data_IF_482997790604
#
_entry.id   IF_482997790604
#
_cell.length_a   1.000
_cell.length_b   1.000
_cell.length_c   1.000
_cell.angle_alpha   90.00
_cell.angle_beta   90.00
_cell.angle_gamma   90.00
#
_symmetry.space_group_name_H-M   'P 1'
#
loop_
_entity.id
_entity.type
_entity.pdbx_description
1 polymer ?
#
# COMPACT_ATOMS: atom_id res chain seq x y z
N UNK A 1 -20.28 5.94 -31.03
CA UNK A 1 -18.88 5.26 -30.86
C UNK A 1 -17.88 5.44 -29.63
N UNK A 2 -18.19 6.73 -29.66
CA UNK A 2 -17.41 7.31 -28.12
C UNK A 2 -17.94 6.40 -26.97
N UNK A 3 -19.09 6.38 -26.79
CA UNK A 3 -19.90 5.22 -25.38
C UNK A 3 -19.60 4.22 -25.13
N UNK A 4 -19.13 3.86 -26.70
CA UNK A 4 -18.89 2.20 -26.63
C UNK A 4 -17.34 2.10 -26.16
N UNK A 5 -16.80 2.87 -26.49
CA UNK A 5 -15.24 3.14 -26.22
C UNK A 5 -14.98 3.34 -25.12
N UNK A 6 -15.52 4.29 -23.84
CA UNK A 6 -15.66 4.92 -22.87
C UNK A 6 -16.47 3.42 -21.67
N UNK A 7 -17.07 2.58 -22.40
CA UNK A 7 -17.41 1.35 -21.76
C UNK A 7 -16.55 0.36 -21.96
N UNK A 8 -15.70 -0.11 -23.00
CA UNK A 8 -14.88 -0.89 -23.22
C UNK A 8 -13.68 -0.43 -22.12
N UNK A 9 -13.09 0.34 -21.96
CA UNK A 9 -12.16 1.32 -21.13
C UNK A 9 -12.27 1.15 -19.85
N UNK A 10 -13.76 1.24 -19.35
CA UNK A 10 -14.01 1.60 -17.65
C UNK A 10 -13.99 -0.38 -17.56
N UNK A 11 -14.42 -0.68 -18.55
CA UNK A 11 -14.41 -2.76 -18.03
C UNK A 11 -13.22 -3.28 -17.93
N UNK A 12 -12.13 -2.33 -18.70
CA UNK A 12 -10.67 -3.03 -18.49
C UNK A 12 -10.36 -2.53 -17.13
N UNK A 13 -10.59 -1.38 -17.01
CA UNK A 13 -10.29 -0.98 -15.63
C UNK A 13 -10.50 -1.36 -14.67
N UNK A 14 -11.79 -2.06 -14.21
CA UNK A 14 -12.86 -2.82 -13.96
C UNK A 14 -12.02 -4.52 -13.27
N UNK A 15 -11.63 -4.73 -14.67
CA UNK A 15 -11.05 -5.93 -14.47
C UNK A 15 -9.36 -5.73 -13.73
N UNK A 16 -8.61 -5.12 -14.14
CA UNK A 16 -7.16 -4.43 -13.41
C UNK A 16 -7.76 -4.45 -11.91
N UNK A 17 -8.99 -3.72 -11.17
CA UNK A 17 -9.06 -3.63 -10.10
C UNK A 17 -9.12 -4.88 -9.21
N UNK A 18 -9.95 -5.80 -9.57
CA UNK A 18 -10.53 -7.00 -9.57
C UNK A 18 -9.24 -8.35 -9.39
N UNK A 19 -8.41 -8.03 -10.23
CA UNK A 19 -6.87 -8.76 -10.60
C UNK A 19 -6.50 -8.28 -9.46
N UNK A 20 -5.85 -6.61 -9.52
CA UNK A 20 -5.50 -6.57 -8.40
C UNK A 20 -5.96 -6.73 -6.75
N UNK A 21 -7.58 -6.43 -6.78
CA UNK A 21 -7.70 -6.87 -5.39
C UNK A 21 -7.76 -8.56 -4.89
N UNK A 22 -7.36 -9.32 -5.82
CA UNK A 22 -6.68 -11.15 -5.77
C UNK A 22 -5.45 -11.38 -5.28
N UNK A 23 -4.78 -10.38 -6.19
CA UNK A 23 -3.19 -10.57 -5.76
C UNK A 23 -3.12 -9.71 -4.81
N UNK A 24 -3.59 -8.91 -3.92
CA UNK A 24 -3.28 -8.26 -2.60
C UNK A 24 -3.82 -9.21 -1.65
N UNK A 25 -4.91 -9.62 -1.84
CA UNK A 25 -5.07 -11.22 -1.06
C UNK A 25 -4.71 -12.08 -0.64
N UNK A 26 -3.90 -12.12 -1.85
CA UNK A 26 -3.07 -13.40 -1.54
C UNK A 26 -1.58 -12.95 -1.03
N UNK A 27 -1.29 -12.06 -0.90
CA UNK A 27 0.06 -11.57 -0.32
C UNK A 27 0.10 -11.13 1.12
N UNK A 28 -1.06 -10.85 1.71
CA UNK A 28 -0.83 -11.05 3.08
C UNK A 28 -0.96 -12.82 3.59
N UNK A 29 -1.46 -13.43 3.37
CA UNK A 29 -1.07 -15.02 3.58
C UNK A 29 0.31 -15.51 3.56
N UNK A 30 0.95 -14.74 1.76
CA UNK A 30 2.50 -15.06 1.40
C UNK A 30 3.45 -14.30 2.46
N UNK A 31 2.74 -12.94 3.05
CA UNK A 31 4.13 -12.70 4.11
C UNK A 31 4.42 -13.05 5.39
N UNK A 32 2.67 -13.60 5.79
CA UNK A 32 3.20 -14.27 7.00
C UNK A 32 3.46 -15.85 7.01
N UNK A 33 3.47 -16.13 5.46
CA UNK A 33 4.82 -17.64 5.59
C UNK A 33 6.03 -17.22 5.80
N UNK A 34 6.51 -16.32 5.00
CA UNK A 34 8.09 -15.95 5.46
C UNK A 34 8.43 -15.56 6.87
N UNK A 35 9.75 -16.24 7.07
CA UNK A 35 10.05 -16.43 8.83
C UNK A 35 10.95 -15.45 8.68
N UNK A 36 11.35 -14.49 8.14
CA UNK A 36 11.75 -12.99 7.89
C UNK A 36 11.47 -11.78 8.70
N UNK A 37 11.90 -10.87 9.33
CA UNK A 37 11.70 -10.00 9.63
C UNK A 37 11.22 -9.12 8.70
N UNK A 38 9.97 -7.70 9.20
CA UNK A 38 9.18 -7.31 8.49
C UNK A 38 10.18 -6.13 7.26
N UNK A 39 11.16 -5.98 7.94
CA UNK A 39 12.22 -5.42 7.32
C UNK A 39 12.58 -5.81 6.21
N UNK A 40 12.83 -7.06 6.62
CA UNK A 40 14.03 -7.65 5.62
C UNK A 40 13.08 -8.36 4.16
N UNK A 41 11.51 -8.70 4.64
CA UNK A 41 10.58 -8.51 3.79
C UNK A 41 10.23 -7.77 2.86
N UNK A 42 10.36 -6.48 3.67
CA UNK A 42 9.69 -5.08 2.89
C UNK A 42 10.97 -4.66 2.11
N UNK A 43 12.32 -5.08 2.52
CA UNK A 43 13.46 -4.56 1.49
C UNK A 43 13.91 -5.62 0.08
N UNK A 44 13.40 -6.68 0.55
CA UNK A 44 13.90 -8.05 -0.44
C UNK A 44 12.85 -7.47 -1.69
N UNK A 45 11.33 -7.82 -1.64
CA UNK A 45 10.44 -7.30 -2.16
C UNK A 45 10.51 -5.72 -3.19
N UNK A 46 11.37 -4.72 -2.50
CA UNK A 46 11.67 -3.89 -3.34
C UNK A 46 12.43 -3.89 -4.31
N UNK A 47 13.46 -4.84 -4.40
CA UNK A 47 14.05 -5.02 -5.45
C UNK A 47 13.38 -5.72 -6.73
N UNK A 48 12.15 -6.65 -6.77
CA UNK A 48 11.22 -7.02 -7.83
C UNK A 48 10.34 -5.66 -8.36
N UNK A 49 10.07 -4.44 -7.27
CA UNK A 49 9.34 -3.76 -7.38
C UNK A 49 9.94 -2.62 -8.28
N UNK A 50 11.18 -2.83 -8.06
CA UNK A 50 12.06 -1.46 -8.15
C UNK A 50 12.40 -2.01 -9.94
N UNK A 51 12.51 -3.21 -10.31
CA UNK A 51 12.62 -3.89 -11.16
C UNK A 51 11.82 -3.47 -12.53
N UNK A 52 10.23 -3.78 -11.65
CA UNK A 52 9.16 -3.57 -12.42
C UNK A 52 8.60 -2.26 -12.93
N UNK A 53 8.99 -1.07 -12.08
CA UNK A 53 8.99 0.07 -12.16
C UNK A 53 9.94 0.68 -12.75
N UNK A 54 10.94 0.52 -12.67
CA UNK A 54 12.11 0.77 -13.80
C UNK A 54 11.80 0.75 -14.99
N UNK A 55 11.52 -0.67 -15.38
CA UNK A 55 11.34 -1.51 -16.71
C UNK A 55 10.14 -0.66 -17.41
N UNK A 56 9.19 -0.38 -16.48
CA UNK A 56 7.73 0.66 -17.10
C UNK A 56 8.27 1.83 -17.23
N UNK A 57 9.11 2.51 -16.37
CA UNK A 57 9.64 4.12 -16.63
C UNK A 57 10.57 3.69 -18.19
N UNK A 58 11.59 2.98 -18.36
CA UNK A 58 12.16 2.97 -19.66
C UNK A 58 11.40 2.72 -20.95
N UNK A 59 10.29 1.58 -20.82
CA UNK A 59 9.51 1.30 -22.12
C UNK A 59 8.64 2.51 -22.39
N UNK A 60 8.09 3.08 -21.10
CA UNK A 60 7.13 4.09 -21.68
C UNK A 60 7.67 5.86 -21.87
N UNK A 61 9.36 5.78 -21.86
CA UNK A 61 10.35 6.84 -21.82
C UNK A 61 10.27 7.62 -20.88
N UNK A 62 9.84 7.56 -19.98
CA UNK A 62 9.33 8.20 -18.19
C UNK A 62 11.07 9.08 -18.34
N UNK A 63 10.91 10.51 -17.66
CA UNK A 63 12.09 10.71 -16.97
C UNK A 63 11.80 10.45 -15.51
N UNK A 64 12.69 10.46 -14.69
CA UNK A 64 12.77 10.08 -12.87
C UNK A 64 13.01 11.57 -12.87
N UNK A 65 11.60 11.93 -12.35
CA UNK A 65 11.42 13.56 -11.41
C UNK A 65 12.58 13.49 -9.95
N UNK A 66 12.86 13.99 -10.05
CA UNK A 66 13.54 14.40 -8.56
C UNK A 66 13.09 16.04 -8.04
N UNK A 67 12.12 15.83 -6.92
CA UNK A 67 11.89 17.29 -6.13
C UNK A 67 11.45 16.68 -4.85
N UNK A 68 10.90 17.90 -3.98
CA UNK A 68 10.42 18.06 -2.31
C UNK A 68 9.18 16.66 -2.67
N UNK A 69 8.24 17.33 -3.23
CA UNK A 69 6.89 16.60 -3.46
C UNK A 69 7.32 14.72 -3.67
N UNK A 70 7.89 14.60 -4.66
CA UNK A 70 8.22 12.95 -4.94
C UNK A 70 9.35 12.46 -3.93
N UNK A 71 10.14 13.20 -3.06
CA UNK A 71 10.71 12.36 -1.76
C UNK A 71 10.11 12.34 -0.64
N UNK A 72 8.66 13.06 -0.57
CA UNK A 72 7.60 13.07 0.47
C UNK A 72 7.02 12.07 0.39
N UNK A 73 6.70 11.77 -0.62
CA UNK A 73 5.92 10.67 -1.87
C UNK A 73 6.69 9.18 -1.62
N UNK A 74 7.62 9.13 -1.49
CA UNK A 74 8.79 8.09 -1.64
C UNK A 74 8.99 8.08 -0.15
N UNK A 75 9.17 8.68 1.06
CA UNK A 75 9.14 8.42 2.63
C UNK A 75 7.75 7.57 3.30
N UNK A 76 6.51 8.53 2.51
CA UNK A 76 5.26 8.47 3.17
C UNK A 76 5.15 6.73 2.20
N UNK A 77 5.27 6.16 1.23
CA UNK A 77 5.08 4.77 0.51
C UNK A 77 6.07 3.93 1.07
N UNK A 78 7.51 4.45 1.78
CA UNK A 78 7.78 3.28 2.78
C UNK A 78 7.30 3.37 3.61
N UNK A 79 7.23 4.04 4.16
CA UNK A 79 6.32 4.05 5.93
C UNK A 79 4.97 2.76 5.68
N UNK A 80 4.27 3.48 4.68
CA UNK A 80 2.76 2.37 4.28
C UNK A 80 3.49 1.07 4.14
N UNK A 81 4.54 0.61 3.34
CA UNK A 81 4.68 -0.66 2.79
C UNK A 81 5.16 -0.87 3.97
N UNK A 82 6.69 -0.54 4.82
CA UNK A 82 6.67 -0.51 6.35
C UNK A 82 6.08 -1.77 7.32
N UNK A 83 4.81 -0.11 7.93
CA UNK A 83 3.97 -0.66 8.54
C UNK A 83 2.88 -1.59 8.47
N UNK A 84 2.75 -1.80 6.91
CA UNK A 84 1.23 -2.65 6.48
C UNK A 84 2.32 -4.01 7.22
N UNK A 85 3.33 -4.48 5.89
CA UNK A 85 4.17 -5.71 6.35
C UNK A 85 4.40 -5.68 8.03
N UNK A 86 4.51 -5.05 8.75
CA UNK A 86 4.79 -5.22 10.20
C UNK A 86 3.57 -5.66 10.85
N UNK A 87 2.61 -5.08 10.67
CA UNK A 87 1.29 -4.90 11.20
C UNK A 87 0.69 -6.51 10.42
N UNK A 88 1.11 -6.58 9.42
CA UNK A 88 0.36 -8.21 8.99
C UNK A 88 1.09 -9.20 9.55
N UNK A 89 2.53 -9.13 10.27
CA UNK A 89 3.52 -10.51 11.00
C UNK A 89 2.82 -10.10 12.75
N UNK A 90 2.50 -8.85 13.42
CA UNK A 90 2.03 -8.56 14.49
C UNK A 90 0.10 -8.58 14.77
N UNK A 91 -0.47 -9.22 13.23
CA UNK A 91 -1.64 -9.57 13.90
C UNK A 91 -2.23 -10.55 12.68
N UNK A 92 -3.61 -10.55 12.70
CA UNK A 92 -3.51 -11.11 11.24
C UNK A 92 -4.02 -10.69 10.13
N UNK A 93 -3.68 -11.70 8.99
CA UNK A 93 -3.60 -11.07 7.48
C UNK A 93 -4.60 -10.02 7.29
N UNK A 94 -5.64 -10.83 7.37
CA UNK A 94 -7.00 -10.10 7.02
C UNK A 94 -7.01 -9.26 8.27
N UNK A 95 -7.10 -8.60 9.26
CA UNK A 95 -7.01 -7.67 10.46
C UNK A 95 -6.46 -6.29 9.90
N UNK A 96 -5.17 -6.72 9.33
CA UNK A 96 -4.11 -5.80 8.82
C UNK A 96 -4.85 -5.11 7.19
N UNK A 97 -5.23 -5.63 6.82
CA UNK A 97 -6.27 -5.38 5.23
C UNK A 97 -6.69 -4.71 5.46
N UNK A 98 -8.10 -4.85 6.91
CA UNK A 98 -9.57 -4.66 6.73
C UNK A 98 -9.18 -2.96 7.27
N UNK A 99 -8.12 -3.17 8.49
CA UNK A 99 -7.44 -2.27 8.72
C UNK A 99 -7.16 -0.82 8.31
N UNK A 100 -6.35 -1.54 6.84
CA UNK A 100 -5.70 -0.74 6.27
C UNK A 100 -6.53 0.52 5.08
N UNK A 101 -8.01 -0.34 4.88
CA UNK A 101 -9.21 0.18 4.37
C UNK A 101 -9.67 1.28 5.02
N UNK A 102 -9.09 1.73 6.23
CA UNK A 102 -9.25 2.83 6.40
C UNK A 102 -8.99 4.06 5.72
N UNK A 103 -8.32 4.06 4.80
CA UNK A 103 -7.70 4.77 4.28
C UNK A 103 -8.51 5.97 3.34
N UNK A 104 -9.90 5.40 3.22
CA UNK A 104 -10.61 6.88 2.38
C UNK A 104 -11.08 7.14 3.55
N UNK A 105 -11.59 7.29 4.44
CA UNK A 105 -11.36 8.31 5.70
C UNK A 105 -10.79 8.89 5.58
N UNK A 106 -9.42 8.62 6.21
CA UNK A 106 -8.32 9.65 5.99
C UNK A 106 -7.80 10.37 4.98
N UNK A 107 -8.59 9.97 3.64
CA UNK A 107 -8.29 10.88 2.53
C UNK A 107 -9.37 11.96 2.62
N UNK A 108 -10.33 11.76 3.04
CA UNK A 108 -11.59 12.34 3.05
C UNK A 108 -11.27 13.39 4.24
N UNK A 109 -10.25 13.29 5.37
CA UNK A 109 -10.27 14.06 6.64
C UNK A 109 -9.15 15.06 6.09
N UNK A 110 -8.44 14.08 5.94
CA UNK A 110 -6.99 15.16 4.65
C UNK A 110 -7.33 16.06 4.04
N UNK A 111 -8.14 16.03 3.03
CA UNK A 111 -8.79 16.47 1.70
C UNK A 111 -9.51 17.59 2.58
N UNK A 112 -10.09 17.52 3.32
CA UNK A 112 -11.12 18.70 4.27
C UNK A 112 -10.20 19.64 5.16
N UNK A 113 -9.39 19.20 5.64
CA UNK A 113 -8.30 19.61 6.65
C UNK A 113 -7.26 20.88 5.90
N UNK A 114 -6.87 20.35 4.40
CA UNK A 114 -5.75 20.65 3.94
C UNK A 114 -5.97 21.72 2.68
N UNK A 115 -7.34 21.32 1.86
CA UNK A 115 -8.03 21.89 1.33
C UNK A 115 -9.05 22.76 1.47
N UNK A 116 -9.78 22.14 2.16
CA UNK A 116 -10.68 23.00 2.96
C UNK A 116 -12.09 22.37 2.13
N UNK A 117 -12.33 21.22 1.29
CA UNK A 117 -12.79 21.15 0.48
C UNK A 117 -14.03 20.30 1.36
N UNK A 118 -15.41 20.71 1.24
CA UNK A 118 -16.32 19.41 1.91
C UNK A 118 -16.49 18.67 0.79
N UNK A 119 -16.90 17.36 1.85
CA UNK A 119 -16.75 16.27 0.89
C UNK A 119 -18.19 15.84 0.70
N UNK A 120 -18.20 15.15 -0.53
CA UNK A 120 -19.36 15.35 -1.40
C UNK A 120 -20.55 14.13 -0.54
N UNK A 121 -21.44 14.31 0.05
CA UNK A 121 -22.10 13.23 0.81
C UNK A 121 -22.38 11.68 0.47
N UNK A 122 -21.90 11.85 -1.05
CA UNK A 122 -22.29 9.82 -1.27
C UNK A 122 -20.69 9.65 -0.63
N UNK A 123 -19.48 10.35 -0.75
CA UNK A 123 -18.42 9.96 0.07
C UNK A 123 -18.50 9.70 0.98
N UNK A 124 -19.17 10.78 1.78
CA UNK A 124 -19.09 10.41 3.57
C UNK A 124 -20.19 9.06 3.87
N UNK A 125 -21.01 8.46 2.75
CA UNK A 125 -22.33 7.59 3.05
C UNK A 125 -21.21 6.30 2.37
N UNK A 126 -20.37 6.02 1.40
CA UNK A 126 -19.90 5.14 1.43
C UNK A 126 -18.41 5.28 2.69
N UNK A 127 -18.19 6.06 3.04
CA UNK A 127 -17.05 5.66 4.07
C UNK A 127 -17.62 5.10 5.47
N UNK A 128 -18.96 5.37 5.77
CA UNK A 128 -19.86 5.39 6.73
C UNK A 128 -20.09 3.67 6.63
N UNK A 129 -20.77 3.12 5.37
CA UNK A 129 -20.31 1.82 5.37
C UNK A 129 -18.98 1.09 4.97
N UNK A 130 -18.15 1.50 4.85
CA UNK A 130 -17.18 0.62 4.71
C UNK A 130 -16.58 0.88 6.77
N UNK A 131 -17.08 1.42 6.97
CA UNK A 131 -16.21 2.23 8.78
C UNK A 131 -17.08 0.96 9.26
N UNK A 132 -18.88 1.30 9.08
CA UNK A 132 -19.53 0.18 9.77
C UNK A 132 -19.19 -1.32 9.14
N UNK A 133 -18.87 -1.95 8.31
CA UNK A 133 -18.18 -3.50 7.74
C UNK A 133 -17.33 -3.50 8.36
N UNK A 134 -15.73 -2.51 8.95
CA UNK A 134 -14.57 -3.09 9.81
C UNK A 134 -15.16 -2.88 10.90
N UNK A 135 -16.27 -2.31 11.45
CA UNK A 135 -16.71 -2.75 13.08
C UNK A 135 -17.64 -4.26 13.14
N UNK A 136 -18.22 -4.68 12.11
CA UNK A 136 -18.82 -5.57 11.86
C UNK A 136 -17.82 -6.82 12.35
N UNK A 137 -16.63 -6.74 10.90
CA UNK A 137 -15.53 -7.72 10.96
C UNK A 137 -14.94 -7.52 12.73
N UNK A 138 -14.90 -6.08 13.47
CA UNK A 138 -14.02 -6.18 14.40
C UNK A 138 -14.68 -6.62 15.56
N UNK A 139 -15.75 -6.82 15.90
CA UNK A 139 -16.83 -7.62 16.57
C UNK A 139 -16.36 -9.13 17.06
N UNK A 140 -16.07 -9.71 16.03
CA UNK A 140 -15.66 -11.55 15.81
C UNK A 140 -14.25 -11.24 16.09
N UNK A 141 -13.65 -10.51 15.74
CA UNK A 141 -11.98 -11.01 15.78
C UNK A 141 -10.74 -10.26 16.94
N UNK A 142 -11.71 -9.05 17.26
CA UNK A 142 -10.50 -8.10 18.27
C UNK A 142 -9.41 -9.02 19.31
N UNK A 143 -9.60 -10.10 19.54
CA UNK A 143 -9.11 -10.91 20.66
C UNK A 143 -8.22 -12.25 19.56
N UNK A 144 -8.24 -12.08 18.49
CA UNK A 144 -7.11 -12.41 17.47
C UNK A 144 -6.03 -11.77 17.25
N UNK A 145 -5.67 -10.62 17.07
CA UNK A 145 -4.36 -9.94 17.20
C UNK A 145 -4.20 -8.92 17.87
N UNK A 146 -2.97 -8.96 18.52
CA UNK A 146 -2.07 -7.86 18.72
C UNK A 146 -2.65 -6.33 18.81
N UNK A 147 -2.84 -5.71 19.37
CA UNK A 147 -3.36 -4.24 19.55
C UNK A 147 -2.31 -3.19 18.52
N UNK A 148 -1.25 -3.64 19.20
CA UNK A 148 0.28 -2.59 18.64
C UNK A 148 0.21 -2.88 16.81
N UNK A 149 0.04 -4.30 16.70
CA UNK A 149 -0.42 -4.69 14.89
C UNK A 149 -1.62 -4.07 14.36
N UNK A 150 -2.51 -4.22 15.17
CA UNK A 150 -3.50 -3.41 14.57
C UNK A 150 -3.64 -1.52 14.26
N UNK A 151 -2.93 -1.06 15.76
CA UNK A 151 -2.78 0.03 15.32
C UNK A 151 -1.92 0.55 14.10
N UNK A 152 -0.83 -0.46 13.88
CA UNK A 152 0.08 0.13 13.34
C UNK A 152 -0.66 -0.02 11.53
N UNK A 153 -1.61 -1.53 11.60
CA UNK A 153 -2.51 -1.52 10.58
C UNK A 153 -3.12 -0.23 10.06
N UNK A 154 -4.03 0.94 10.71
CA UNK A 154 -4.67 1.90 10.94
C UNK A 154 -3.43 2.86 10.38
N UNK A 155 -2.01 3.25 10.86
CA UNK A 155 -1.22 3.71 10.25
C UNK A 155 -0.65 3.63 9.25
N UNK A 156 -0.20 2.76 8.93
CA UNK A 156 -0.59 2.32 7.58
C UNK A 156 -1.44 2.45 6.31
N UNK A 157 -2.88 2.64 6.76
CA UNK A 157 -4.42 3.67 6.05
C UNK A 157 -3.90 4.75 6.09
N UNK A 158 -3.40 5.54 7.20
CA UNK A 158 -3.52 7.09 7.01
C UNK A 158 -1.66 7.51 6.52
N UNK A 159 -1.20 6.48 6.22
CA UNK A 159 0.21 7.02 5.05
C UNK A 159 -0.21 6.51 3.89
N UNK A 160 -0.85 5.56 3.59
CA UNK A 160 -1.38 5.23 2.16
C UNK A 160 -1.68 6.61 1.38
N UNK A 161 -3.13 6.99 2.70
CA UNK A 161 -4.04 8.17 2.25
C UNK A 161 -3.18 9.31 1.78
N UNK A 162 -1.81 9.44 2.26
CA UNK A 162 -1.31 10.52 2.19
C UNK A 162 -0.18 10.47 0.46
N UNK A 163 0.10 8.68 0.63
CA UNK A 163 0.20 8.65 -0.95
C UNK A 163 -0.60 9.12 -1.91
N UNK A 164 -1.94 8.79 -1.88
CA UNK A 164 -3.01 8.90 -2.57
C UNK A 164 -3.14 10.48 -2.93
N UNK A 165 -2.61 11.06 -1.85
CA UNK A 165 -3.24 12.43 -2.01
C UNK A 165 -1.98 13.41 -2.53
N UNK A 166 -0.71 12.77 -2.57
CA UNK A 166 0.45 13.42 -3.15
C UNK A 166 -0.03 13.63 -4.70
N UNK A 167 -0.98 13.33 -5.36
CA UNK A 167 -1.00 13.49 -6.92
C UNK A 167 -1.37 14.51 -7.22
N UNK A 168 -2.10 15.02 -6.25
CA UNK A 168 -2.48 16.35 -6.26
C UNK A 168 -1.59 17.94 -5.80
N UNK A 169 -0.30 17.40 -5.50
CA UNK A 169 1.03 18.48 -5.02
C UNK A 169 1.58 18.71 -6.07
N UNK A 170 2.02 19.75 -6.03
CA UNK A 170 2.87 20.54 -7.29
C UNK A 170 3.91 19.94 -7.35
N UNK A 171 4.37 19.64 -8.75
CA UNK A 171 5.58 18.54 -8.63
C UNK A 171 5.23 16.81 -8.25
N UNK A 172 4.54 16.58 -8.20
CA UNK A 172 3.86 15.17 -7.97
C UNK A 172 4.69 14.34 -9.67
N UNK A 173 5.34 13.34 -9.10
CA UNK A 173 5.18 12.06 -9.86
C UNK A 173 5.28 10.98 -8.91
N UNK A 174 4.42 10.24 -9.79
CA UNK A 174 4.19 9.22 -8.89
C UNK A 174 4.96 7.87 -9.16
N UNK A 175 5.32 7.54 -10.21
CA UNK A 175 6.15 6.32 -10.43
C UNK A 175 7.83 6.60 -10.22
N UNK A 176 8.14 7.93 -10.10
CA UNK A 176 9.43 8.93 -9.63
C UNK A 176 9.50 8.35 -7.90
N UNK A 177 8.43 8.74 -7.42
CA UNK A 177 8.13 8.31 -5.96
C UNK A 177 8.51 6.80 -5.37
N UNK A 178 7.71 6.26 -6.50
CA UNK A 178 7.71 4.94 -6.23
C UNK A 178 8.90 3.89 -6.40
N UNK A 179 9.70 4.63 -7.08
CA UNK A 179 11.03 4.33 -7.66
C UNK A 179 11.67 4.61 -6.20
N UNK A 180 11.39 5.86 -6.02
CA UNK A 180 12.67 6.27 -4.95
C UNK A 180 12.18 5.45 -3.50
N UNK A 181 11.13 5.03 -3.26
CA UNK A 181 10.31 4.56 -1.93
C UNK A 181 11.14 2.81 -1.91
N UNK A 182 11.28 2.31 -3.13
CA UNK A 182 11.66 1.34 -3.23
C UNK A 182 13.27 1.20 -3.01
N UNK A 183 14.03 1.96 -3.08
CA UNK A 183 15.51 2.51 -3.09
C UNK A 183 15.08 2.83 -1.73
N UNK A 184 15.14 3.37 -1.21
CA UNK A 184 14.82 3.85 0.88
C UNK A 184 14.02 2.17 1.18
N UNK A 185 13.36 1.74 0.77
CA UNK A 185 12.87 0.29 1.41
C UNK A 185 14.05 -1.17 1.48
N UNK A 186 15.17 -0.51 0.12
CA UNK A 186 15.90 -1.93 0.36
C UNK A 186 17.50 -1.37 0.86
N UNK A 187 17.53 0.01 0.56
CA UNK A 187 18.50 0.51 1.91
C UNK A 187 18.56 0.00 3.31
N UNK A 188 17.31 -0.03 3.81
CA UNK A 188 16.63 -0.46 5.24
C UNK A 188 16.86 -1.60 5.15
N UNK A 189 16.42 -2.69 4.22
CA UNK A 189 16.11 -4.33 4.21
C UNK A 189 17.28 -4.84 4.12
N UNK A 190 17.95 -4.53 3.30
CA UNK A 190 19.08 -5.40 2.77
C UNK A 190 20.04 -5.48 4.15
N UNK A 191 20.69 -4.57 5.43
CA UNK A 191 21.47 -5.19 6.51
C UNK A 191 20.28 -5.94 7.32
N UNK A 192 19.53 -5.89 7.18
CA UNK A 192 18.21 -6.79 8.16
C UNK A 192 18.22 -8.27 7.25
N UNK A 193 18.36 -8.27 6.12
CA UNK A 193 18.83 -9.53 5.53
C UNK A 193 19.65 -10.34 5.46
N UNK A 194 21.11 -9.39 5.82
CA UNK A 194 22.29 -10.29 6.50
C UNK A 194 22.08 -11.00 7.54
N UNK A 195 21.50 -10.66 8.47
CA UNK A 195 20.97 -11.30 9.84
C UNK A 195 20.22 -12.05 9.87
N UNK A 196 19.43 -12.38 8.67
CA UNK A 196 18.47 -13.56 8.41
C UNK A 196 19.33 -15.02 8.25
N UNK A 197 18.51 -15.74 9.42
CA UNK A 197 18.83 -17.32 9.24
C UNK A 197 18.74 -18.34 8.41
N UNK A 198 17.28 -18.32 7.62
CA UNK A 198 16.61 -19.08 7.09
C UNK A 198 16.57 -18.37 5.72
N UNK A 199 17.55 -19.27 4.40
CA UNK A 199 17.38 -19.13 3.17
C UNK A 199 16.48 -20.15 2.47
N UNK A 200 15.69 -20.37 3.20
CA UNK A 200 14.92 -21.59 2.86
C UNK A 200 14.05 -21.58 1.09
N UNK A 201 14.17 -22.45 0.57
CA UNK A 201 13.22 -22.05 -1.60
C UNK A 201 11.80 -21.80 -1.04
N UNK A 202 11.42 -21.96 -0.05
CA UNK A 202 9.65 -21.56 0.38
C UNK A 202 9.57 -19.84 0.79
N UNK A 203 10.72 -19.54 1.54
CA UNK A 203 10.68 -17.82 1.65
C UNK A 203 10.85 -17.43 0.15
N UNK A 204 12.17 -17.82 -0.93
CA UNK A 204 11.99 -17.50 -2.02
C UNK A 204 10.98 -17.22 -2.48
N UNK A 205 9.94 -18.40 -2.32
CA UNK A 205 9.02 -18.42 -3.49
C UNK A 205 7.56 -17.27 -2.67
N UNK A 206 7.73 -17.50 -1.45
CA UNK A 206 6.70 -16.65 -1.36
C UNK A 206 7.25 -14.87 -1.39
N UNK A 207 8.12 -14.34 -1.48
CA UNK A 207 8.81 -13.23 -1.34
C UNK A 207 8.60 -12.33 -3.20
N UNK A 208 8.37 -13.66 -4.23
CA UNK A 208 8.39 -13.27 -5.50
C UNK A 208 6.76 -12.96 -6.02
#
# INVERSE_FOLDING_TARGET
>A
MQEKQLDKESMKGTIYVLLSAVCFSTGGVLIKSIPWSSITIQGIRSIFSFMLIASYMVITKRKFVWNKTVLFGAVCNTAMALTFVSATKMTTAANAIVLQFTEPIFVILLMWALYKKKPKKAAVVACAVVFAGILCFFLDSLSAGGMAGNLLAVFSGFTYALVMMMKGFPGADFESSLLASHVISLSIGLPSFLGETDHSAKAWICII
#
